data_IF_838811592124
#
_entry.id   IF_838811592124
#
_cell.length_a   1.000
_cell.length_b   1.000
_cell.length_c   1.000
_cell.angle_alpha   90.00
_cell.angle_beta   90.00
_cell.angle_gamma   90.00
#
_symmetry.space_group_name_H-M   'P 1'
#
loop_
_entity.id
_entity.type
_entity.pdbx_description
1 polymer ?
#
# COMPACT_ATOMS: atom_id res chain seq x y z
N UNK A 1 66.61 -37.29 4.89
CA UNK A 1 65.40 -37.22 5.88
C UNK A 1 64.70 -35.90 5.20
N UNK A 2 63.65 -35.91 4.09
CA UNK A 2 62.45 -36.02 4.66
C UNK A 2 61.87 -34.62 5.22
N UNK A 3 61.07 -33.75 4.31
CA UNK A 3 60.02 -33.98 3.97
C UNK A 3 59.49 -32.63 3.42
N UNK A 4 59.52 -32.94 1.63
CA UNK A 4 58.22 -32.95 1.00
C UNK A 4 57.12 -31.53 1.80
N UNK A 5 56.66 -31.01 1.01
CA UNK A 5 55.50 -30.35 1.11
C UNK A 5 54.89 -30.45 -0.12
N UNK A 6 53.55 -31.57 -0.15
CA UNK A 6 52.52 -31.57 -0.73
C UNK A 6 51.74 -30.35 -1.23
N UNK A 7 51.44 -30.15 -2.86
CA UNK A 7 50.34 -29.25 -3.27
C UNK A 7 48.77 -30.61 -2.86
N UNK A 8 48.03 -29.68 -2.34
CA UNK A 8 46.64 -29.93 -2.25
C UNK A 8 45.86 -29.55 -3.81
N UNK A 9 45.26 -30.08 -4.21
CA UNK A 9 44.40 -30.18 -5.40
C UNK A 9 43.19 -29.00 -5.28
N UNK A 10 42.84 -28.62 -6.19
CA UNK A 10 41.43 -27.95 -6.64
C UNK A 10 40.59 -28.71 -6.70
N UNK A 11 39.92 -28.38 -5.84
CA UNK A 11 38.12 -29.24 -6.01
C UNK A 11 37.32 -28.58 -6.67
N UNK A 12 37.63 -28.96 -8.44
CA UNK A 12 36.49 -28.55 -8.76
C UNK A 12 35.09 -29.22 -8.22
N UNK A 13 33.79 -28.74 -7.86
CA UNK A 13 33.01 -29.12 -7.90
C UNK A 13 32.23 -28.88 -9.05
N UNK A 14 31.82 -30.27 -9.86
CA UNK A 14 31.26 -30.60 -10.98
C UNK A 14 29.37 -30.96 -10.24
N UNK A 15 29.10 -29.67 -10.92
CA UNK A 15 27.27 -29.75 -10.66
C UNK A 15 27.19 -30.52 -11.84
N UNK A 16 26.80 -31.84 -11.74
CA UNK A 16 25.74 -32.81 -12.44
C UNK A 16 24.23 -32.66 -12.49
N UNK A 17 23.89 -31.56 -12.59
CA UNK A 17 22.20 -31.52 -12.23
C UNK A 17 21.53 -31.92 -13.84
N UNK A 18 21.24 -32.95 -14.14
CA UNK A 18 20.39 -33.31 -15.33
C UNK A 18 19.15 -32.77 -14.59
N UNK A 19 18.30 -31.89 -14.72
CA UNK A 19 16.98 -31.75 -14.97
C UNK A 19 16.30 -30.98 -16.24
N UNK A 20 16.16 -32.25 -16.90
CA UNK A 20 15.43 -31.76 -18.03
C UNK A 20 13.75 -31.39 -17.34
N UNK A 21 13.69 -30.36 -16.46
CA UNK A 21 12.31 -29.67 -16.83
C UNK A 21 11.72 -29.29 -17.99
N UNK A 22 10.48 -29.53 -18.80
CA UNK A 22 10.25 -29.17 -20.04
C UNK A 22 9.26 -27.62 -19.53
N UNK A 23 10.55 -26.65 -19.63
CA UNK A 23 10.11 -24.99 -19.06
C UNK A 23 9.48 -24.86 -20.90
N UNK A 24 8.54 -24.11 -20.67
CA UNK A 24 8.07 -23.17 -22.03
C UNK A 24 8.96 -22.34 -22.17
N UNK A 25 9.70 -22.53 -23.09
CA UNK A 25 10.52 -21.73 -23.20
C UNK A 25 10.16 -21.54 -24.88
N UNK A 26 9.09 -21.23 -25.61
CA UNK A 26 8.90 -20.68 -26.83
C UNK A 26 9.74 -19.54 -27.01
N UNK A 27 9.84 -19.11 -28.27
CA UNK A 27 10.19 -17.61 -28.65
C UNK A 27 10.48 -16.00 -28.54
N UNK A 28 9.40 -16.13 -27.73
CA UNK A 28 9.00 -15.26 -26.63
C UNK A 28 9.36 -14.83 -25.50
N UNK A 29 10.73 -15.15 -24.99
CA UNK A 29 11.27 -13.90 -23.69
C UNK A 29 10.73 -12.79 -23.12
N UNK A 30 9.90 -13.12 -21.90
CA UNK A 30 9.68 -11.30 -21.64
C UNK A 30 10.37 -10.45 -22.11
N UNK A 31 10.60 -9.46 -23.07
CA UNK A 31 10.86 -8.31 -23.18
C UNK A 31 9.81 -7.34 -22.38
N UNK A 32 11.05 -6.60 -20.83
CA UNK A 32 9.91 -6.27 -20.27
C UNK A 32 9.87 -4.53 -21.13
N UNK A 33 8.85 -4.29 -21.15
CA UNK A 33 8.44 -3.06 -21.94
C UNK A 33 9.13 -1.84 -21.62
N UNK A 34 9.32 -1.91 -20.13
CA UNK A 34 9.83 -0.83 -19.05
C UNK A 34 9.41 -0.93 -17.66
N UNK A 35 9.80 -0.11 -16.83
CA UNK A 35 9.77 -0.50 -15.49
C UNK A 35 8.54 0.52 -14.87
N UNK A 36 8.11 0.24 -14.03
CA UNK A 36 6.61 0.62 -12.98
C UNK A 36 7.39 1.04 -11.31
N UNK A 37 6.73 1.85 -11.48
CA UNK A 37 6.45 2.38 -9.90
C UNK A 37 5.01 2.79 -9.97
N UNK A 38 4.60 2.11 -8.61
CA UNK A 38 3.09 2.01 -7.71
C UNK A 38 3.32 2.51 -6.61
N UNK A 39 2.80 3.69 -6.37
CA UNK A 39 2.68 4.31 -4.99
C UNK A 39 1.20 4.22 -4.58
N UNK A 40 1.21 3.38 -3.46
CA UNK A 40 -0.06 3.24 -2.96
C UNK A 40 -0.31 4.42 -1.88
N UNK A 41 -1.77 5.35 -1.56
CA UNK A 41 -1.64 6.10 -1.03
C UNK A 41 -3.21 5.92 0.00
N UNK A 42 -3.19 5.73 1.38
CA UNK A 42 -4.00 5.32 1.81
C UNK A 42 -5.32 6.27 2.27
N UNK A 43 -6.44 6.26 1.90
CA UNK A 43 -7.57 7.22 2.70
C UNK A 43 -7.76 8.36 1.46
N UNK A 44 -7.13 8.74 0.27
CA UNK A 44 -7.10 9.76 -0.78
C UNK A 44 -9.13 10.17 -0.84
N UNK A 45 -9.59 11.43 -0.42
CA UNK A 45 -10.85 11.36 -0.73
C UNK A 45 -10.58 12.19 -1.97
N UNK A 46 -11.47 11.85 -3.15
CA UNK A 46 -11.86 12.93 -4.52
C UNK A 46 -12.11 13.67 -4.32
N UNK A 47 -12.80 14.46 -3.11
CA UNK A 47 -13.43 15.66 -3.47
C UNK A 47 -12.32 16.49 -2.73
N UNK A 48 -11.63 16.20 -1.61
CA UNK A 48 -10.33 16.88 -1.08
C UNK A 48 -9.34 16.97 -2.40
N UNK A 49 -8.69 15.88 -3.46
CA UNK A 49 -7.92 15.94 -4.19
C UNK A 49 -8.46 17.10 -5.11
N UNK A 50 -10.04 17.34 -5.81
CA UNK A 50 -10.39 17.89 -6.67
C UNK A 50 -10.18 19.67 -6.25
N UNK A 51 -10.37 19.62 -4.76
CA UNK A 51 -10.25 21.01 -4.16
C UNK A 51 -8.99 22.03 -4.13
N UNK A 52 -8.12 20.51 -3.59
CA UNK A 52 -6.58 20.99 -3.64
C UNK A 52 -5.97 21.46 -4.97
N UNK A 53 -5.90 20.07 -6.10
CA UNK A 53 -5.68 21.15 -6.90
C UNK A 53 -6.25 22.12 -7.63
N UNK A 54 -8.34 22.57 -7.35
CA UNK A 54 -8.34 23.66 -8.00
C UNK A 54 -7.15 25.45 -7.28
N UNK A 55 -7.17 24.46 -5.99
CA UNK A 55 -6.25 25.88 -5.31
C UNK A 55 -4.65 25.76 -5.55
N UNK A 56 -4.33 24.42 -6.35
CA UNK A 56 -2.98 24.50 -7.18
C UNK A 56 -1.68 24.08 -5.80
N UNK A 57 -2.50 23.40 -4.99
CA UNK A 57 -2.16 22.48 -3.95
C UNK A 57 -1.15 21.53 -4.06
N UNK A 58 -1.75 21.06 -4.89
CA UNK A 58 -1.09 19.33 -5.36
C UNK A 58 -0.45 19.75 -7.10
N UNK A 59 0.63 19.88 -6.88
CA UNK A 59 1.34 20.31 -8.52
C UNK A 59 1.78 18.93 -8.65
N UNK A 60 2.19 18.24 -8.25
CA UNK A 60 2.34 16.72 -8.75
C UNK A 60 1.20 16.02 -9.15
N UNK A 61 -0.16 15.59 -8.54
CA UNK A 61 -0.94 15.62 -8.98
C UNK A 61 -1.58 15.88 -10.32
N UNK A 62 -1.54 17.15 -10.08
CA UNK A 62 -1.90 18.20 -11.25
C UNK A 62 -0.96 17.72 -13.12
N UNK A 63 0.39 16.71 -12.39
CA UNK A 63 1.04 16.57 -13.60
C UNK A 63 -0.32 15.34 -14.36
N UNK A 64 -0.69 14.71 -13.23
CA UNK A 64 -1.34 13.71 -13.77
C UNK A 64 -2.13 13.78 -14.82
N UNK A 65 -3.56 14.86 -14.48
CA UNK A 65 -4.02 15.37 -14.50
C UNK A 65 -3.80 16.16 -15.97
N UNK A 66 -2.71 17.09 -16.12
CA UNK A 66 -2.35 17.31 -17.55
C UNK A 66 -1.83 16.36 -18.35
N UNK A 67 -0.92 15.34 -18.23
CA UNK A 67 0.10 14.78 -19.03
C UNK A 67 -0.19 13.35 -19.10
N UNK A 68 -1.34 12.84 -17.97
CA UNK A 68 -1.35 11.88 -18.38
C UNK A 68 -3.13 11.22 -17.48
N UNK A 69 -3.52 10.42 -16.88
CA UNK A 69 -4.67 10.27 -16.17
C UNK A 69 -4.34 10.32 -14.84
N UNK A 70 -5.97 11.06 -14.35
CA UNK A 70 -5.97 10.91 -12.67
C UNK A 70 -7.74 10.98 -13.05
N UNK A 71 -8.44 9.89 -11.80
CA UNK A 71 -10.01 10.13 -11.59
C UNK A 71 -9.96 8.96 -10.24
N UNK A 72 -11.31 8.93 -10.16
CA UNK A 72 -11.81 7.91 -9.40
C UNK A 72 -11.67 6.07 -9.76
N UNK A 73 -11.34 5.29 -8.81
CA UNK A 73 -11.10 4.00 -8.86
C UNK A 73 -12.54 3.65 -7.45
N UNK A 74 -13.01 2.53 -8.65
CA UNK A 74 -14.43 1.90 -7.89
C UNK A 74 -13.79 0.93 -6.88
N UNK A 75 -13.95 0.70 -5.57
CA UNK A 75 -13.74 -0.21 -4.35
C UNK A 75 -14.43 -1.07 -3.72
N UNK A 76 -13.99 -2.18 -2.76
CA UNK A 76 -14.46 -2.81 -2.01
C UNK A 76 -15.41 -2.20 -1.00
N UNK A 77 -17.11 -2.59 -1.07
CA UNK A 77 -17.77 -2.51 0.20
C UNK A 77 -17.58 -3.53 1.12
N UNK A 78 -18.18 -3.87 2.04
CA UNK A 78 -17.23 -2.05 3.14
C UNK A 78 -15.58 -2.09 3.24
N UNK A 79 -14.99 -0.86 2.92
CA UNK A 79 -13.50 -0.44 2.27
C UNK A 79 -12.72 -0.99 3.25
N UNK A 80 -12.75 -2.33 3.56
CA UNK A 80 -11.26 -2.71 4.47
C UNK A 80 -10.15 -2.70 3.78
N UNK A 81 -9.41 -1.40 4.40
CA UNK A 81 -7.75 -1.63 3.63
C UNK A 81 -7.00 -2.95 3.36
N UNK A 82 -6.96 -3.65 4.39
CA UNK A 82 -6.08 -4.95 4.34
C UNK A 82 -6.73 -6.13 3.32
N UNK A 83 -8.49 -6.02 3.17
CA UNK A 83 -9.02 -6.17 2.12
C UNK A 83 -9.14 -6.10 0.68
N UNK A 84 -9.02 -4.68 0.87
CA UNK A 84 -8.55 -3.73 -0.88
C UNK A 84 -7.11 -3.57 -1.11
N UNK A 85 -6.17 -3.41 -0.15
CA UNK A 85 -4.53 -3.60 -0.53
C UNK A 85 -4.36 -4.88 -1.07
N UNK A 86 -4.61 -6.04 -0.81
CA UNK A 86 -4.41 -7.37 -0.76
C UNK A 86 -5.18 -7.57 -2.07
N UNK A 87 -6.15 -7.16 -2.63
CA UNK A 87 -7.36 -6.69 -3.93
C UNK A 87 -6.31 -6.48 -4.77
N UNK A 88 -5.52 -5.24 -4.90
CA UNK A 88 -4.57 -4.49 -5.22
C UNK A 88 -3.38 -5.14 -5.57
N UNK A 89 -2.98 -5.81 -4.64
CA UNK A 89 -1.63 -6.78 -5.08
C UNK A 89 -1.99 -7.64 -5.97
N UNK A 90 -3.20 -8.47 -5.90
CA UNK A 90 -3.51 -9.74 -6.31
C UNK A 90 -4.46 -9.90 -7.30
N UNK A 91 -5.11 -8.44 -7.95
CA UNK A 91 -5.96 -8.59 -8.64
C UNK A 91 -7.03 -9.87 -8.60
N UNK A 92 -7.50 -10.01 -7.23
CA UNK A 92 -8.00 -11.37 -6.65
C UNK A 92 -9.30 -10.83 -5.50
N UNK A 93 -10.38 -11.22 -5.82
CA UNK A 93 -11.20 -10.98 -4.75
C UNK A 93 -10.88 -11.68 -3.15
N UNK A 94 -11.30 -11.18 -2.35
CA UNK A 94 -11.36 -12.18 -0.95
C UNK A 94 -11.97 -13.23 -0.54
N UNK A 95 -12.43 -14.15 -1.45
CA UNK A 95 -12.69 -15.15 -1.27
C UNK A 95 -11.85 -15.88 -2.03
N UNK A 96 -11.02 -15.70 -3.04
CA UNK A 96 -9.91 -16.10 -3.43
C UNK A 96 -8.44 -15.85 -2.49
N UNK A 97 -8.46 -14.70 -2.19
CA UNK A 97 -7.14 -14.29 -1.55
C UNK A 97 -6.98 -14.57 0.21
N UNK A 98 -8.72 -14.74 0.54
CA UNK A 98 -8.45 -15.28 1.78
C UNK A 98 -8.32 -14.07 3.03
N UNK A 99 -8.01 -12.92 2.64
CA UNK A 99 -8.06 -11.83 3.78
C UNK A 99 -9.54 -10.79 3.55
N UNK A 100 -10.21 -11.35 4.44
CA UNK A 100 -11.34 -10.73 4.60
C UNK A 100 -12.21 -9.54 5.61
N UNK A 101 -10.38 -9.38 6.38
CA UNK A 101 -11.45 -8.01 7.25
C UNK A 101 -9.57 -8.11 8.24
N UNK A 102 -9.70 -7.13 9.05
CA UNK A 102 -8.20 -6.35 9.68
C UNK A 102 -7.81 -7.95 10.96
N UNK A 103 -8.65 -8.61 10.74
CA UNK A 103 -8.39 -9.87 12.11
C UNK A 103 -8.62 -11.42 11.24
N UNK A 104 -7.80 -12.34 11.83
CA UNK A 104 -8.61 -13.82 11.58
C UNK A 104 -9.50 -14.20 12.22
N UNK A 105 -11.01 -13.48 12.28
CA UNK A 105 -11.73 -13.69 13.18
C UNK A 105 -12.51 -15.41 13.29
N UNK A 106 -11.54 -16.23 12.17
CA UNK A 106 -12.09 -17.51 12.29
C UNK A 106 -11.56 -18.19 12.46
N UNK A 107 -10.44 -18.02 12.85
CA UNK A 107 -9.37 -19.01 13.55
C UNK A 107 -8.22 -18.42 14.14
N UNK A 108 -7.67 -17.77 14.57
CA UNK A 108 -6.43 -16.90 15.43
C UNK A 108 -7.24 -15.89 16.02
N UNK A 109 -7.69 -14.93 16.06
CA UNK A 109 -7.78 -13.81 16.32
C UNK A 109 -6.59 -12.59 16.15
N UNK A 110 -5.83 -13.34 15.10
CA UNK A 110 -4.67 -12.17 15.00
C UNK A 110 -4.81 -11.50 13.52
N UNK A 111 -3.91 -10.38 13.99
CA UNK A 111 -3.82 -9.51 12.59
C UNK A 111 -3.53 -10.65 11.48
N UNK A 112 -3.95 -10.29 9.80
CA UNK A 112 -3.33 -10.86 8.95
C UNK A 112 -2.13 -11.07 8.68
N UNK A 113 -1.40 -12.06 7.99
CA UNK A 113 -0.05 -11.30 7.60
C UNK A 113 -0.04 -12.13 6.44
N UNK A 114 1.27 -12.46 5.71
CA UNK A 114 1.40 -12.49 4.26
C UNK A 114 1.49 -14.01 4.07
N UNK A 115 1.60 -14.99 4.94
CA UNK A 115 1.52 -16.53 5.27
C UNK A 115 0.09 -16.63 4.92
N UNK A 116 -0.82 -15.46 6.03
CA UNK A 116 -2.28 -16.56 5.30
C UNK A 116 -2.88 -15.88 3.99
N UNK A 117 -1.86 -15.74 3.38
CA UNK A 117 -2.67 -15.10 1.83
C UNK A 117 -2.49 -16.17 0.68
N UNK A 118 -3.21 -16.42 0.20
CA UNK A 118 -3.88 -17.73 -0.44
C UNK A 118 -3.65 -17.48 -1.83
N UNK A 119 -2.90 -16.72 -2.35
CA UNK A 119 -2.73 -16.40 -4.15
C UNK A 119 -1.17 -15.54 -3.94
N UNK A 120 -0.67 -15.66 -5.30
CA UNK A 120 0.26 -14.66 -5.19
C UNK A 120 0.16 -13.11 -5.27
N UNK A 121 0.73 -12.64 -4.97
CA UNK A 121 0.64 -11.46 -5.26
C UNK A 121 1.83 -11.06 -6.41
N UNK A 122 1.76 -9.23 -6.84
CA UNK A 122 2.57 -8.73 -7.71
C UNK A 122 3.86 -9.07 -7.80
N UNK A 123 4.52 -9.15 -6.60
CA UNK A 123 6.11 -9.29 -6.70
C UNK A 123 6.40 -10.66 -6.56
N UNK A 124 5.38 -11.68 -6.10
CA UNK A 124 5.41 -12.65 -6.24
C UNK A 124 5.28 -13.39 -7.87
N UNK A 125 4.59 -12.82 -8.65
CA UNK A 125 4.13 -12.93 -9.99
C UNK A 125 5.91 -12.92 -11.12
N UNK A 126 6.10 -11.16 -10.75
CA UNK A 126 7.09 -10.30 -11.26
C UNK A 126 8.49 -11.10 -11.38
N UNK A 127 8.85 -11.79 -9.59
CA UNK A 127 10.02 -12.20 -9.60
C UNK A 127 9.85 -13.39 -9.88
N UNK A 128 9.29 -14.31 -10.25
CA UNK A 128 8.90 -15.59 -10.94
C UNK A 128 8.99 -15.24 -12.47
N UNK A 129 8.68 -14.45 -12.95
CA UNK A 129 9.13 -13.89 -14.64
C UNK A 129 10.53 -13.86 -14.48
N UNK A 130 11.46 -13.70 -13.38
CA UNK A 130 12.75 -13.22 -13.57
C UNK A 130 13.18 -11.39 -13.67
N UNK A 131 11.77 -10.90 -13.14
CA UNK A 131 11.97 -9.87 -13.17
C UNK A 131 12.65 -9.26 -11.72
N UNK A 132 13.02 -8.46 -11.66
CA UNK A 132 13.50 -7.20 -10.38
C UNK A 132 12.54 -6.62 -9.74
N UNK A 133 12.07 -6.79 -8.42
CA UNK A 133 10.98 -6.46 -7.36
C UNK A 133 11.30 -5.16 -6.33
N UNK A 134 10.82 -4.25 -6.00
CA UNK A 134 11.18 -3.84 -4.55
C UNK A 134 9.81 -3.22 -4.17
N UNK A 135 9.77 -4.10 -2.99
CA UNK A 135 8.50 -3.68 -2.03
C UNK A 135 8.52 -2.98 -0.76
N UNK A 136 7.90 -1.75 -0.32
CA UNK A 136 8.55 -1.01 0.69
C UNK A 136 7.24 -0.28 1.33
N UNK A 137 6.89 -1.11 2.86
CA UNK A 137 5.78 -1.11 3.63
C UNK A 137 4.18 -1.69 3.06
N UNK A 138 3.93 -2.16 2.36
CA UNK A 138 3.28 -2.56 1.64
C UNK A 138 1.98 -3.47 2.26
N UNK A 139 0.78 -3.01 2.53
CA UNK A 139 -0.02 -3.43 3.60
C UNK A 139 -0.03 -5.54 3.65
N UNK A 140 -0.17 -5.83 4.83
CA UNK A 140 0.09 -7.38 4.81
C UNK A 140 0.92 -8.04 4.04
N UNK A 141 2.21 -7.53 4.06
CA UNK A 141 3.32 -7.79 3.94
C UNK A 141 4.07 -9.03 4.17
N UNK A 142 4.58 -8.94 5.60
CA UNK A 142 5.02 -9.58 6.81
C UNK A 142 4.59 -10.84 7.05
N UNK A 143 5.61 -11.87 7.45
CA UNK A 143 6.46 -11.76 6.75
C UNK A 143 7.43 -11.52 5.61
N UNK A 144 8.33 -11.01 5.14
CA UNK A 144 8.80 -10.60 3.96
C UNK A 144 9.56 -11.91 3.20
N UNK A 145 8.53 -12.13 2.01
CA UNK A 145 8.63 -12.84 1.34
C UNK A 145 10.16 -13.27 0.28
N UNK A 146 10.25 -14.09 0.01
CA UNK A 146 11.84 -14.47 -1.08
C UNK A 146 11.08 -13.76 -2.39
N UNK A 147 12.33 -12.86 -3.19
CA UNK A 147 11.82 -12.36 -3.96
C UNK A 147 13.02 -12.48 -4.58
N UNK A 148 13.11 -12.15 -6.35
CA UNK A 148 14.38 -11.48 -7.05
C UNK A 148 14.26 -9.99 -6.82
N UNK A 149 14.73 -9.16 -5.70
CA UNK A 149 14.88 -8.24 -5.39
C UNK A 149 14.57 -7.48 -3.92
N UNK A 150 13.97 -6.44 -3.55
CA UNK A 150 13.89 -5.99 -1.99
C UNK A 150 12.65 -6.11 -1.58
N UNK A 151 12.60 -6.57 -0.39
CA UNK A 151 10.83 -6.17 0.40
C UNK A 151 11.71 -5.79 2.03
N UNK A 152 11.02 -4.33 1.90
CA UNK A 152 10.63 -4.10 3.32
C UNK A 152 9.33 -4.00 3.91
N UNK A 153 8.77 -5.35 4.78
CA UNK A 153 7.61 -5.79 5.12
C UNK A 153 7.08 -5.37 6.10
N UNK A 154 5.55 -4.32 6.14
CA UNK A 154 4.68 -4.02 7.17
C UNK A 154 4.04 -4.96 7.75
N UNK A 155 3.93 -4.94 9.22
CA UNK A 155 3.15 -5.97 10.10
C UNK A 155 2.07 -5.06 10.64
N UNK A 156 0.76 -6.10 10.07
CA UNK A 156 -0.17 -5.19 10.80
C UNK A 156 -0.62 -5.07 11.91
N UNK A 157 -0.09 -6.02 12.80
CA UNK A 157 0.01 -5.19 14.44
C UNK A 157 0.51 -4.22 14.55
N UNK A 158 1.64 -4.41 14.62
CA UNK A 158 2.90 -3.09 14.46
C UNK A 158 2.09 -1.72 13.73
N UNK A 159 1.34 -2.22 12.81
CA UNK A 159 0.60 -0.86 12.12
C UNK A 159 -0.62 -0.53 12.96
N UNK A 160 -0.83 -0.98 13.88
CA UNK A 160 -1.56 -0.75 14.53
C UNK A 160 -2.08 -0.76 16.47
N UNK A 161 -0.70 -1.11 16.68
CA UNK A 161 -1.07 -1.41 18.15
C UNK A 161 -0.37 0.01 18.71
N UNK A 162 0.53 0.75 18.05
CA UNK A 162 1.08 1.57 18.42
C UNK A 162 0.48 3.02 18.13
N UNK A 163 -0.96 2.97 18.02
CA UNK A 163 -1.54 4.36 18.05
C UNK A 163 -2.57 4.24 16.68
N UNK A 164 -1.36 3.50 15.62
CA UNK A 164 -1.99 4.04 14.24
C UNK A 164 -1.64 2.86 12.99
N UNK A 165 -2.98 2.82 12.40
CA UNK A 165 -2.25 1.74 11.59
C UNK A 165 -1.47 1.59 10.42
N UNK A 166 -0.50 2.13 10.51
CA UNK A 166 0.96 2.19 9.29
C UNK A 166 2.24 1.92 10.11
N UNK A 167 3.10 0.90 10.37
CA UNK A 167 4.00 0.35 10.30
C UNK A 167 4.87 0.75 10.81
N UNK A 168 5.49 -0.16 11.99
CA UNK A 168 6.46 0.43 12.77
C UNK A 168 7.99 -0.57 12.05
N UNK A 169 8.87 -0.11 11.70
CA UNK A 169 10.24 -0.95 11.49
C UNK A 169 11.18 -1.04 12.43
N UNK A 170 11.19 -2.27 13.26
CA UNK A 170 12.12 -2.57 14.15
C UNK A 170 12.91 -4.16 14.14
N UNK A 171 13.17 -4.79 12.72
CA UNK A 171 14.04 -5.82 12.33
C UNK A 171 14.60 -6.75 13.52
N UNK A 172 14.74 -5.34 14.57
CA UNK A 172 15.82 -6.28 15.52
C UNK A 172 14.67 -6.87 16.86
N UNK A 173 13.36 -6.85 16.82
CA UNK A 173 12.50 -6.91 17.63
C UNK A 173 11.31 -7.70 16.41
N UNK A 174 11.28 -7.11 15.40
CA UNK A 174 10.72 -8.44 14.77
C UNK A 174 10.95 -8.52 13.70
N UNK A 175 11.20 -9.86 13.60
CA UNK A 175 12.30 -10.70 12.59
C UNK A 175 11.41 -10.86 11.44
N UNK A 176 12.50 -11.31 10.02
CA UNK A 176 11.48 -11.11 9.02
C UNK A 176 11.07 -9.79 8.20
N UNK A 177 11.18 -8.70 8.84
CA UNK A 177 10.82 -7.44 8.19
C UNK A 177 11.33 -7.24 6.96
N UNK A 178 12.62 -7.85 6.63
CA UNK A 178 13.57 -7.70 5.37
C UNK A 178 13.36 -8.83 4.51
N UNK A 179 13.47 -8.65 3.36
CA UNK A 179 14.11 -9.62 2.10
C UNK A 179 15.02 -8.97 1.21
N UNK A 180 16.18 -9.10 1.09
CA UNK A 180 17.13 -10.31 2.07
C UNK A 180 17.25 -9.76 3.62
N UNK A 181 17.19 -10.90 4.02
CA UNK A 181 17.71 -10.61 5.66
C UNK A 181 18.89 -9.46 6.09
N UNK A 182 19.99 -9.69 5.39
CA UNK A 182 20.76 -8.69 5.43
C UNK A 182 20.75 -6.81 5.00
N UNK A 183 19.49 -7.06 4.52
CA UNK A 183 18.61 -5.74 3.96
C UNK A 183 18.44 -4.74 4.97
N UNK A 184 18.46 -5.20 6.33
CA UNK A 184 17.90 -4.40 7.53
C UNK A 184 18.69 -3.48 7.79
N UNK A 185 20.18 -3.90 7.87
CA UNK A 185 21.58 -3.25 7.85
C UNK A 185 21.56 -2.12 6.89
N UNK A 186 21.39 -1.98 5.86
CA UNK A 186 21.25 -1.01 4.79
C UNK A 186 19.98 0.12 5.09
N UNK A 187 18.84 -0.18 5.24
CA UNK A 187 18.01 0.21 5.37
C UNK A 187 17.45 1.17 7.11
N UNK A 188 18.06 0.23 7.84
CA UNK A 188 17.90 0.52 9.44
C UNK A 188 18.08 2.44 9.90
N UNK A 189 18.97 3.22 9.02
CA UNK A 189 19.63 4.28 9.32
C UNK A 189 18.54 5.11 8.50
N UNK A 190 17.65 4.68 7.75
CA UNK A 190 16.88 5.50 6.91
C UNK A 190 15.15 5.13 7.91
N UNK A 191 14.91 4.57 9.02
CA UNK A 191 13.83 4.28 9.74
C UNK A 191 13.81 5.41 10.89
N UNK A 192 13.08 6.20 10.95
CA UNK A 192 12.44 6.86 12.19
C UNK A 192 11.96 5.97 12.90
N UNK A 193 12.21 5.69 14.27
CA UNK A 193 11.94 4.50 15.65
C UNK A 193 11.57 6.04 16.39
N UNK A 194 9.88 4.66 16.71
CA UNK A 194 9.04 5.67 17.89
C UNK A 194 9.56 5.90 18.85
N UNK A 195 10.51 5.87 19.49
CA UNK A 195 11.96 5.86 20.24
C UNK A 195 12.46 7.54 20.30
N UNK A 196 12.75 7.64 19.18
CA UNK A 196 13.43 8.82 19.00
C UNK A 196 12.15 10.14 18.79
N UNK A 197 12.08 10.66 19.68
CA UNK A 197 10.89 11.59 20.29
C UNK A 197 11.17 12.96 19.43
N UNK A 198 13.04 13.25 19.62
CA UNK A 198 13.50 14.48 18.96
C UNK A 198 13.47 14.19 17.48
N UNK A 199 13.67 13.29 16.49
CA UNK A 199 13.27 12.92 15.34
C UNK A 199 12.27 12.94 15.50
N UNK A 200 11.21 12.43 15.54
CA UNK A 200 9.96 12.44 15.12
C UNK A 200 8.90 14.06 15.41
N UNK A 201 9.53 14.92 16.43
CA UNK A 201 9.40 16.24 16.61
C UNK A 201 9.50 16.87 15.64
N UNK A 202 11.32 16.82 14.94
CA UNK A 202 11.37 17.21 13.85
C UNK A 202 10.76 17.34 12.67
N UNK A 203 10.11 15.73 12.59
CA UNK A 203 9.51 15.76 11.03
C UNK A 203 8.40 16.31 11.69
N UNK A 204 7.64 15.86 12.68
CA UNK A 204 6.16 17.05 12.61
C UNK A 204 6.46 18.07 12.09
N UNK A 205 7.25 19.27 12.85
CA UNK A 205 7.53 20.31 13.16
C UNK A 205 7.63 20.57 11.44
N UNK A 206 9.20 20.05 10.65
CA UNK A 206 8.89 20.45 9.27
C UNK A 206 7.61 20.96 8.34
N UNK A 207 6.36 19.74 9.16
CA UNK A 207 4.79 20.30 8.29
C UNK A 207 3.94 20.85 8.82
N UNK A 208 3.83 20.81 10.02
CA UNK A 208 2.81 20.92 11.12
C UNK A 208 3.28 21.53 11.72
N UNK A 209 2.40 22.62 13.01
CA UNK A 209 2.54 23.15 13.38
C UNK A 209 2.22 22.59 15.22
N UNK A 210 2.73 22.67 15.92
CA UNK A 210 2.06 21.76 17.47
C UNK A 210 1.46 23.33 17.97
N UNK A 211 0.28 22.75 17.77
CA UNK A 211 -1.02 23.52 18.31
C UNK A 211 -0.46 24.12 19.91
N UNK A 212 -0.89 25.20 20.33
CA UNK A 212 -1.07 25.60 21.68
C UNK A 212 -2.79 25.25 22.58
N UNK A 213 -2.82 23.76 22.51
CA UNK A 213 -4.47 23.34 22.95
C UNK A 213 -3.42 22.14 23.27
N UNK A 214 -4.02 22.01 24.92
CA UNK A 214 -3.85 21.02 25.93
C UNK A 214 -4.74 20.46 25.98
N UNK A 215 -5.84 20.75 25.86
CA UNK A 215 -7.66 19.87 26.14
C UNK A 215 -7.88 18.53 25.15
N UNK A 216 -7.86 17.39 26.03
CA UNK A 216 -8.09 15.91 24.89
C UNK A 216 -9.55 16.97 24.17
N UNK A 217 -9.25 15.94 22.40
CA UNK A 217 -8.10 14.86 22.60
C UNK A 217 -7.19 15.55 21.30
N UNK A 218 -6.83 17.02 21.85
CA UNK A 218 -5.61 17.37 20.68
C UNK A 218 -4.25 16.61 21.22
N UNK A 219 -3.83 16.71 22.32
CA UNK A 219 -2.62 15.97 21.92
C UNK A 219 -2.52 14.74 21.83
N UNK A 220 -3.34 13.76 21.86
CA UNK A 220 -3.70 12.99 21.04
C UNK A 220 -3.46 12.79 19.93
N UNK A 221 -3.90 13.54 19.42
CA UNK A 221 -4.44 13.71 17.50
C UNK A 221 -2.96 14.26 16.71
N UNK A 222 -2.47 15.16 17.28
CA UNK A 222 -1.02 15.43 17.13
C UNK A 222 -0.08 14.17 17.01
N UNK A 223 -0.19 13.42 18.57
CA UNK A 223 1.45 12.25 18.46
C UNK A 223 0.80 11.23 17.42
N UNK A 224 -0.74 11.08 17.11
CA UNK A 224 -0.72 10.39 16.33
C UNK A 224 -0.05 10.47 14.69
N UNK A 225 -0.73 11.63 14.12
CA UNK A 225 0.00 12.17 13.04
C UNK A 225 1.67 12.45 12.82
N UNK A 226 2.04 12.65 14.57
CA UNK A 226 3.72 12.51 14.39
C UNK A 226 4.09 11.33 13.83
N UNK A 227 3.84 10.63 14.34
CA UNK A 227 3.80 8.93 14.23
C UNK A 227 3.52 8.35 12.98
N UNK A 228 2.50 8.92 12.41
CA UNK A 228 2.21 8.61 10.69
C UNK A 228 3.34 9.31 9.82
N UNK A 229 3.02 10.48 10.16
CA UNK A 229 4.01 10.82 8.98
C UNK A 229 5.87 10.72 9.31
N UNK A 230 6.26 10.16 10.65
CA UNK A 230 7.31 9.45 10.50
C UNK A 230 7.60 8.28 9.78
N UNK A 231 6.61 7.41 9.93
CA UNK A 231 6.32 5.89 8.99
C UNK A 231 6.62 6.13 7.68
N UNK A 232 5.56 7.17 7.16
CA UNK A 232 5.85 7.35 5.88
C UNK A 232 6.72 8.10 5.12
N UNK A 233 7.76 8.65 6.11
CA UNK A 233 9.10 9.59 5.79
C UNK A 233 9.68 7.91 5.99
N UNK A 234 9.78 7.02 6.66
CA UNK A 234 10.97 5.89 6.83
C UNK A 234 9.99 5.26 5.09
N UNK A 235 9.47 4.90 4.81
CA UNK A 235 8.64 4.61 3.39
C UNK A 235 9.23 5.14 2.44
N UNK A 236 9.42 6.37 2.23
CA UNK A 236 9.80 7.19 1.51
C UNK A 236 11.38 7.32 1.44
N UNK A 237 11.95 7.44 2.55
CA UNK A 237 13.54 7.09 2.63
C UNK A 237 13.94 5.98 1.99
N UNK A 238 13.30 4.90 2.27
CA UNK A 238 13.60 3.93 1.95
C UNK A 238 13.04 3.26 0.30
N UNK A 239 12.13 3.73 -0.25
CA UNK A 239 11.58 3.90 -1.98
C UNK A 239 12.65 4.85 -2.24
N UNK A 240 13.07 5.83 -1.76
CA UNK A 240 13.86 6.13 -2.83
C UNK A 240 15.63 5.71 -2.77
N UNK A 241 16.02 5.31 -1.86
CA UNK A 241 16.94 4.60 -1.74
C UNK A 241 17.00 3.40 -3.03
N UNK A 242 15.87 2.49 -2.97
CA UNK A 242 15.92 1.48 -3.65
C UNK A 242 15.79 1.89 -5.32
N UNK A 243 14.86 3.30 -5.56
CA UNK A 243 15.02 3.97 -6.58
C UNK A 243 16.53 4.56 -7.29
N UNK A 244 16.93 4.90 -6.04
CA UNK A 244 18.59 5.37 -6.51
C UNK A 244 19.95 4.02 -6.25
N UNK A 245 19.26 3.24 -6.45
CA UNK A 245 20.16 1.99 -6.52
C UNK A 245 20.05 0.84 -6.48
N UNK A 246 20.18 0.22 -8.33
CA UNK A 246 19.68 -0.42 -9.28
C UNK A 246 18.34 -1.12 -8.76
N UNK A 247 17.13 -0.19 -9.39
CA UNK A 247 15.40 -0.34 -8.82
C UNK A 247 14.98 -1.76 -9.52
N UNK A 248 14.33 -2.22 -8.96
CA UNK A 248 13.57 -3.47 -9.32
C UNK A 248 12.71 -2.64 -10.64
N UNK A 249 12.61 -3.96 -11.59
CA UNK A 249 11.15 -3.42 -12.39
C UNK A 249 9.96 -3.04 -11.97
N UNK A 250 9.84 -3.53 -11.25
CA UNK A 250 8.56 -3.00 -10.43
C UNK A 250 9.26 -2.50 -8.66
N UNK A 251 8.47 -1.36 -9.06
CA UNK A 251 8.63 -0.78 -7.06
C UNK A 251 7.66 -0.35 -6.69
N UNK A 252 7.05 -0.92 -5.64
CA UNK A 252 5.63 -0.76 -5.25
C UNK A 252 6.01 0.00 -3.55
N UNK A 253 5.52 1.08 -3.35
CA UNK A 253 5.56 1.90 -1.87
C UNK A 253 4.52 2.18 -1.10
N UNK A 254 4.18 2.68 -0.34
CA UNK A 254 2.90 3.00 0.56
C UNK A 254 3.49 4.16 1.57
N UNK A 255 2.00 5.26 1.89
CA UNK A 255 2.21 6.23 2.07
C UNK A 255 0.55 6.49 2.66
N UNK A 256 0.08 6.86 4.10
CA UNK A 256 -1.20 6.24 4.95
C UNK A 256 -1.38 7.59 5.71
N UNK A 257 -0.42 8.98 5.27
CA UNK A 257 -0.85 9.86 6.18
C UNK A 257 -1.81 10.53 6.17
N UNK A 258 -2.30 10.71 4.45
CA UNK A 258 -3.84 11.25 4.48
C UNK A 258 -5.07 10.36 5.12
N UNK A 259 -5.32 9.29 5.48
CA UNK A 259 -6.15 8.23 5.81
C UNK A 259 -6.49 8.74 7.45
N UNK A 260 -5.23 8.84 8.36
CA UNK A 260 -5.41 8.97 9.58
C UNK A 260 -5.64 10.09 9.54
N UNK A 261 -5.28 11.27 9.06
CA UNK A 261 -5.22 12.64 9.07
C UNK A 261 -6.73 12.92 8.93
N UNK A 262 -7.14 12.22 8.12
CA UNK A 262 -8.78 11.81 7.48
C UNK A 262 -9.43 11.37 8.91
N UNK A 263 -9.31 10.22 9.49
CA UNK A 263 -9.72 9.80 10.91
C UNK A 263 -9.71 11.01 11.79
N UNK A 264 -8.82 11.58 12.02
CA UNK A 264 -8.22 12.65 13.42
C UNK A 264 -8.60 13.76 13.32
N UNK A 265 -8.66 13.93 12.11
CA UNK A 265 -9.31 15.60 11.45
C UNK A 265 -10.00 16.36 10.57
N UNK A 266 -10.67 15.17 10.08
CA UNK A 266 -12.21 15.93 9.45
C UNK A 266 -13.13 16.96 10.13
N UNK A 267 -13.37 16.72 11.16
CA UNK A 267 -14.17 17.88 12.00
C UNK A 267 -13.74 19.15 12.08
N UNK A 268 -12.10 19.13 11.97
CA UNK A 268 -11.79 20.43 11.82
C UNK A 268 -11.75 21.45 10.40
N UNK A 269 -11.63 20.38 9.38
CA UNK A 269 -11.84 20.43 8.03
C UNK A 269 -12.90 21.21 7.37
N UNK A 270 -13.92 19.63 7.52
CA UNK A 270 -15.04 20.13 7.73
C UNK A 270 -15.99 20.46 8.87
N UNK A 271 -15.95 20.94 9.53
CA UNK A 271 -16.89 21.37 10.85
C UNK A 271 -18.04 21.77 10.74
N UNK A 272 -18.65 21.70 9.24
CA UNK A 272 -20.07 22.13 9.13
C UNK A 272 -20.82 20.71 8.95
N UNK A 273 -20.13 19.24 8.89
CA UNK A 273 -20.88 17.88 8.86
C UNK A 273 -21.31 17.85 10.13
N UNK A 274 -21.19 18.27 11.28
CA UNK A 274 -21.32 18.22 12.74
C UNK A 274 -22.16 18.64 13.70
N UNK A 275 -22.85 18.14 14.69
CA UNK A 275 -23.89 18.63 15.20
C UNK A 275 -23.35 19.69 16.31
N UNK A 276 -22.16 19.55 16.52
CA UNK A 276 -21.56 20.44 17.31
C UNK A 276 -20.95 21.79 16.91
N UNK A 277 -20.62 23.05 17.49
CA UNK A 277 -19.75 24.19 17.08
C UNK A 277 -17.71 23.42 17.87
N UNK A 278 -17.63 23.53 16.81
CA UNK A 278 -16.00 23.26 16.84
C UNK A 278 -15.53 24.86 16.94
N UNK A 279 -14.67 24.79 18.49
CA UNK A 279 -14.25 25.95 19.15
C UNK A 279 -13.13 26.77 17.90
N UNK A 280 -13.23 27.82 17.49
CA UNK A 280 -12.46 28.97 16.77
C UNK A 280 -11.28 29.20 16.88
N UNK A 281 -10.99 28.63 18.12
CA UNK A 281 -8.79 28.44 17.86
C UNK A 281 -8.74 27.03 17.84
N UNK A 282 -9.85 25.85 18.09
CA UNK A 282 -9.24 24.83 17.09
C UNK A 282 -9.29 24.66 15.86
N UNK A 283 -9.84 25.54 15.34
CA UNK A 283 -10.05 25.66 13.63
C UNK A 283 -9.38 26.30 12.94
N UNK A 284 -9.02 27.59 13.67
CA UNK A 284 -7.19 28.05 13.67
C UNK A 284 -6.26 27.18 13.89
N UNK A 285 -6.04 26.69 14.80
CA UNK A 285 -5.02 25.68 14.71
C UNK A 285 -5.04 24.47 14.21
N UNK A 286 -5.93 24.22 13.65
CA UNK A 286 -6.37 22.52 12.97
C UNK A 286 -6.82 22.06 11.80
N UNK A 287 -7.67 23.17 11.72
CA UNK A 287 -8.44 23.28 10.07
C UNK A 287 -8.10 22.97 8.87
N UNK A 288 -6.64 23.17 9.01
CA UNK A 288 -5.82 22.94 7.55
C UNK A 288 -4.61 21.52 7.81
N UNK A 289 -5.29 20.74 8.58
CA UNK A 289 -4.09 19.43 8.79
C UNK A 289 -4.04 18.77 8.21
N UNK A 290 -5.43 18.61 7.85
CA UNK A 290 -5.78 17.66 6.57
C UNK A 290 -5.56 17.74 5.58
N UNK A 291 -5.81 19.14 5.15
CA UNK A 291 -5.09 19.64 3.80
C UNK A 291 -3.59 19.51 3.49
N UNK A 292 -2.78 19.65 4.42
CA UNK A 292 -1.18 19.90 4.56
C UNK A 292 -1.01 18.05 4.67
N UNK A 293 -1.83 17.35 4.92
CA UNK A 293 -1.56 16.12 4.89
C UNK A 293 -1.03 15.39 3.48
N UNK A 294 -2.50 16.11 2.75
CA UNK A 294 -2.34 15.59 1.50
C UNK A 294 -1.45 16.48 0.35
N UNK A 295 -0.82 17.47 0.82
CA UNK A 295 -0.12 18.12 0.07
C UNK A 295 1.28 17.42 0.63
N UNK A 296 1.89 17.04 1.47
CA UNK A 296 2.84 16.24 2.15
C UNK A 296 2.51 15.00 1.12
N UNK A 297 1.99 13.91 0.90
CA UNK A 297 1.73 12.82 -0.02
C UNK A 297 2.07 13.55 -1.37
N UNK A 298 2.22 14.18 -1.92
CA UNK A 298 1.92 15.11 -3.17
C UNK A 298 3.38 15.41 -3.28
N UNK A 299 3.73 15.65 -2.09
CA UNK A 299 5.49 16.36 -2.27
C UNK A 299 6.27 15.04 -2.27
N UNK A 300 5.78 14.31 -1.59
CA UNK A 300 6.47 12.74 -1.19
C UNK A 300 6.50 11.93 -2.66
N UNK A 301 5.84 11.98 -3.36
CA UNK A 301 4.95 11.47 -5.07
C UNK A 301 6.21 12.25 -5.78
N UNK A 302 6.28 13.74 -5.19
CA UNK A 302 7.23 14.60 -6.87
C UNK A 302 8.69 14.07 -6.44
N UNK A 303 9.32 13.35 -5.01
CA UNK A 303 10.35 13.26 -4.88
C UNK A 303 10.68 11.72 -5.45
N UNK A 304 9.94 10.66 -5.46
CA UNK A 304 10.03 9.62 -5.99
C UNK A 304 9.59 9.65 -7.36
N UNK A 305 9.10 10.87 -8.14
CA UNK A 305 8.74 11.29 -9.58
C UNK A 305 10.05 11.63 -10.17
N UNK A 306 11.25 12.23 -9.39
CA UNK A 306 11.83 12.80 -9.63
C UNK A 306 13.47 11.70 -9.51
N UNK A 307 13.14 10.23 -9.45
CA UNK A 307 14.32 9.80 -9.19
C UNK A 307 14.49 8.93 -10.64
N UNK A 308 13.13 8.80 -11.15
CA UNK A 308 12.70 7.93 -12.32
C UNK A 308 12.43 8.32 -13.91
N UNK A 309 12.95 7.89 -14.89
CA UNK A 309 13.54 8.42 -16.24
C UNK A 309 12.31 8.32 -16.97
N UNK A 310 12.36 8.87 -18.27
CA UNK A 310 11.07 8.27 -19.61
C UNK A 310 10.82 7.27 -19.75
N UNK A 311 11.26 6.14 -19.31
CA UNK A 311 11.24 4.80 -19.21
C UNK A 311 10.42 4.21 -18.56
N UNK A 312 10.13 5.19 -17.20
CA UNK A 312 9.49 4.37 -16.36
C UNK A 312 7.63 4.84 -16.24
N UNK A 313 6.77 3.91 -15.88
CA UNK A 313 5.28 4.03 -16.09
C UNK A 313 5.18 4.43 -14.23
N UNK A 314 4.19 5.27 -14.07
CA UNK A 314 4.35 5.96 -12.44
C UNK A 314 2.64 6.08 -12.69
N UNK A 315 2.08 5.28 -10.96
CA UNK A 315 0.86 4.62 -11.22
C UNK A 315 1.04 5.11 -9.43
N UNK A 316 -0.31 6.01 -9.61
CA UNK A 316 -0.73 6.24 -8.34
C UNK A 316 -1.93 5.41 -8.09
N UNK A 317 -2.29 5.02 -6.82
CA UNK A 317 -3.57 4.40 -6.78
C UNK A 317 -3.93 4.55 -5.00
N UNK A 318 -5.01 4.77 -4.66
CA UNK A 318 -6.16 4.76 -3.31
C UNK A 318 -6.94 3.86 -3.41
N UNK A 319 -7.03 3.31 -1.94
CA UNK A 319 -8.16 2.22 -1.73
C UNK A 319 -9.28 3.15 -1.39
N UNK A 320 -9.74 3.70 -0.79
CA UNK A 320 -10.76 4.26 -0.76
C UNK A 320 -10.64 5.95 -0.73
N UNK A 321 -12.51 6.47 -0.08
CA UNK A 321 -12.28 7.89 -0.18
C UNK A 321 -12.44 8.11 1.69
N UNK A 322 -13.09 9.08 2.21
CA UNK A 322 -13.61 9.18 3.32
C UNK A 322 -14.79 10.31 3.63
N UNK A 323 -15.31 10.17 4.64
CA UNK A 323 -16.22 11.66 4.86
C UNK A 323 -16.71 11.28 6.84
N UNK A 324 -17.49 12.22 7.10
CA UNK A 324 -17.59 12.33 8.36
C UNK A 324 -18.38 11.28 9.28
N UNK A 325 -17.56 10.88 10.42
CA UNK A 325 -18.42 9.72 11.10
C UNK A 325 -19.71 10.02 11.29
N UNK A 326 -20.64 9.06 11.26
CA UNK A 326 -22.05 9.62 11.64
C UNK A 326 -22.18 8.80 12.96
N UNK A 327 -21.13 8.32 13.67
CA UNK A 327 -20.89 7.75 14.76
C UNK A 327 -21.03 9.13 16.18
N UNK A 328 -20.03 9.15 15.07
CA UNK A 328 -19.87 10.90 16.11
C UNK A 328 -19.90 12.22 15.24
N UNK A 329 -21.07 12.26 15.15
CA UNK A 329 -21.65 13.67 14.93
C UNK A 329 -22.13 14.92 16.30
N UNK A 330 -22.24 13.79 16.76
CA UNK A 330 -22.42 14.65 18.45
C UNK A 330 -21.45 14.43 19.24
N UNK A 331 -20.38 14.03 18.95
CA UNK A 331 -19.34 13.61 20.15
C UNK A 331 -17.62 14.24 19.73
N UNK A 332 -18.06 15.68 20.37
CA UNK A 332 -16.87 16.44 19.88
C UNK A 332 -15.19 15.99 20.74
N UNK A 333 -15.11 15.06 21.50
CA UNK A 333 -14.03 14.66 21.76
C UNK A 333 -13.58 13.30 21.56
N UNK A 334 -14.42 12.84 20.61
CA UNK A 334 -13.92 11.47 19.83
C UNK A 334 -12.49 11.47 19.49
N UNK A 335 -11.35 10.63 19.52
CA UNK A 335 -10.39 10.68 18.57
C UNK A 335 -10.67 10.30 17.33
N UNK A 336 -12.12 9.86 16.74
CA UNK A 336 -12.42 9.29 15.30
C UNK A 336 -13.17 11.01 15.22
N UNK A 337 -13.20 11.15 13.82
CA UNK A 337 -13.81 12.39 13.17
C UNK A 337 -14.36 11.92 11.35
N UNK A 338 -13.63 11.27 11.07
CA UNK A 338 -13.66 10.90 9.63
C UNK A 338 -14.19 9.11 9.46
N UNK A 339 -14.64 8.82 8.55
CA UNK A 339 -14.36 7.67 8.42
C UNK A 339 -14.78 7.04 7.35
N UNK A 340 -14.49 5.35 6.79
CA UNK A 340 -14.36 5.06 5.73
C UNK A 340 -15.00 3.59 4.93
N UNK A 341 -16.11 3.56 6.00
CA UNK A 341 -16.71 2.03 5.80
C UNK A 341 -17.35 1.89 4.32
N UNK A 342 -18.40 2.88 4.66
CA UNK A 342 -18.95 3.16 3.21
C UNK A 342 -18.41 4.33 2.58
N UNK A 343 -16.81 5.11 2.67
CA UNK A 343 -16.42 5.87 1.46
C UNK A 343 -15.90 5.46 0.52
N UNK A 344 -16.93 4.79 -0.40
CA UNK A 344 -16.32 4.68 -1.83
C UNK A 344 -16.16 6.13 -3.12
N UNK A 345 -15.83 6.22 -3.82
CA UNK A 345 -14.25 5.60 -4.34
C UNK A 345 -12.99 6.30 -3.94
N UNK A 346 -12.05 5.32 -4.30
CA UNK A 346 -10.51 5.38 -3.97
C UNK A 346 -9.97 6.61 -5.16
N UNK A 347 -9.07 6.68 -5.59
CA UNK A 347 -8.15 7.24 -6.38
C UNK A 347 -7.64 6.60 -7.48
N UNK A 348 -7.25 6.88 -8.86
CA UNK A 348 -6.22 6.05 -9.78
C UNK A 348 -5.60 6.85 -10.62
N UNK A 349 -4.40 7.29 -10.70
CA UNK A 349 -3.57 8.22 -11.92
C UNK A 349 -2.50 7.45 -12.28
N UNK A 350 -2.09 7.85 -13.76
CA UNK A 350 -1.13 7.12 -14.65
C UNK A 350 -0.66 8.54 -15.13
N UNK A 351 1.02 8.13 -15.38
CA UNK A 351 1.89 9.15 -16.02
C UNK A 351 3.06 8.21 -16.58
N UNK A 352 3.72 8.58 -17.76
CA UNK A 352 4.69 8.45 -18.11
C UNK A 352 4.70 7.16 -19.00
N UNK A 353 5.73 6.26 -19.59
CA UNK A 353 5.54 5.74 -20.50
C UNK A 353 4.58 5.04 -20.47
N UNK A 354 3.29 4.42 -22.07
CA UNK A 354 2.45 4.13 -22.56
C UNK A 354 1.12 4.46 -21.62
N UNK A 355 1.42 5.81 -21.08
CA UNK A 355 0.35 6.69 -20.57
C UNK A 355 -0.42 7.31 -21.71
N UNK A 356 -1.97 7.26 -22.04
CA UNK A 356 -2.70 8.36 -22.87
C UNK A 356 -2.51 9.98 -21.66
N UNK A 357 -2.16 11.38 -22.65
CA UNK A 357 -2.86 12.34 -22.20
C UNK A 357 -4.46 12.67 -21.73
N UNK A 358 -5.33 11.67 -20.89
CA UNK A 358 -6.29 11.34 -20.65
C UNK A 358 -7.10 12.74 -20.02
N UNK A 359 -6.67 13.25 -19.10
CA UNK A 359 -7.12 14.55 -18.49
C UNK A 359 -7.16 14.26 -16.55
N UNK A 360 -8.19 14.88 -16.13
CA UNK A 360 -8.88 14.81 -14.76
C UNK A 360 -10.67 14.50 -14.63
N UNK A 361 -10.46 13.50 -14.07
CA UNK A 361 -11.44 12.54 -14.37
C UNK A 361 -12.45 12.24 -12.60
N UNK A 362 -11.78 13.21 -12.12
CA UNK A 362 -12.37 13.09 -10.34
C UNK A 362 -13.92 13.03 -10.65
N UNK A 363 -14.69 13.91 -11.40
CA UNK A 363 -16.28 14.31 -11.39
C UNK A 363 -16.63 13.17 -12.30
N UNK A 364 -15.75 12.26 -12.89
CA UNK A 364 -16.31 11.07 -13.91
C UNK A 364 -17.16 9.90 -13.70
N UNK A 365 -17.20 9.49 -14.19
CA UNK A 365 -17.69 7.54 -14.06
C UNK A 365 -16.09 6.92 -13.49
N UNK A 366 -16.40 6.01 -12.77
CA UNK A 366 -14.76 5.73 -11.89
C UNK A 366 -13.81 5.24 -12.98
N UNK A 367 -12.69 5.27 -13.18
CA UNK A 367 -11.92 4.85 -14.64
C UNK A 367 -11.46 3.03 -14.58
N UNK A 368 -12.10 2.54 -13.60
CA UNK A 368 -11.82 1.03 -13.41
C UNK A 368 -11.87 0.90 -12.07
N UNK A 369 -11.82 -0.22 -11.83
CA UNK A 369 -12.08 -0.81 -9.91
C UNK A 369 -10.81 -1.71 -9.24
N UNK A 370 -10.70 -1.20 -7.97
CA UNK A 370 -9.27 -1.83 -7.36
C UNK A 370 -8.57 -3.77 -8.13
N UNK A 371 -9.73 -4.15 -8.73
CA UNK A 371 -8.98 -5.78 -9.46
C UNK A 371 -8.27 -5.35 -10.65
N UNK A 372 -8.60 -3.81 -10.98
CA UNK A 372 -7.54 -3.70 -12.53
C UNK A 372 -6.28 -3.49 -12.25
N UNK A 373 -5.85 -2.78 -11.04
CA UNK A 373 -4.57 -1.95 -10.79
C UNK A 373 -3.38 -3.53 -11.16
N UNK A 374 -3.48 -4.66 -10.44
CA UNK A 374 -2.27 -5.79 -10.80
C UNK A 374 -2.49 -5.99 -12.33
N UNK A 375 -3.25 -6.27 -12.91
CA UNK A 375 -3.80 -6.53 -14.39
C UNK A 375 -3.01 -5.51 -15.13
N UNK A 376 -3.01 -4.73 -14.60
CA UNK A 376 -2.41 -3.55 -15.80
C UNK A 376 -0.87 -3.34 -15.42
N UNK A 377 -0.66 -3.39 -14.08
CA UNK A 377 0.64 -3.63 -13.89
C UNK A 377 1.62 -4.78 -14.37
N UNK A 378 1.29 -5.58 -14.60
CA UNK A 378 1.15 -6.35 -15.49
C UNK A 378 2.02 -6.68 -17.27
N UNK A 379 0.24 -6.27 -17.33
CA UNK A 379 0.75 -5.41 -18.98
C UNK A 379 1.94 -4.03 -19.22
N UNK A 380 1.67 -4.10 -18.08
CA UNK A 380 2.69 -2.65 -18.40
C UNK A 380 4.29 -2.80 -18.45
N UNK A 381 4.37 -3.82 -17.67
CA UNK A 381 5.50 -4.83 -17.69
C UNK A 381 5.78 -5.83 -18.56
N UNK A 382 5.08 -5.77 -19.33
CA UNK A 382 4.62 -6.89 -20.76
C UNK A 382 4.77 -8.38 -20.38
N UNK A 383 4.20 -8.68 -18.60
CA UNK A 383 3.87 -9.67 -18.41
C UNK A 383 2.46 -10.20 -18.80
N UNK A 384 2.31 -11.98 -18.74
CA UNK A 384 1.14 -12.25 -19.13
C UNK A 384 0.17 -12.50 -18.15
N UNK A 385 -1.05 -11.65 -18.17
CA UNK A 385 -2.53 -11.62 -16.48
C UNK A 385 -3.14 -13.08 -16.81
N UNK A 386 -3.17 -13.46 -15.16
CA UNK A 386 -3.82 -15.21 -15.76
C UNK A 386 -5.38 -14.58 -15.73
N UNK A 387 -5.80 -16.09 -16.55
CA UNK A 387 -7.25 -15.82 -16.89
C UNK A 387 -8.33 -15.80 -16.28
N UNK A 388 -8.13 -16.06 -14.95
CA UNK A 388 -8.86 -15.90 -13.75
C UNK A 388 -9.52 -15.28 -13.25
N UNK A 389 -8.72 -13.90 -13.05
CA UNK A 389 -8.76 -12.63 -12.59
C UNK A 389 -9.78 -11.96 -13.08
N UNK A 390 -10.85 -11.72 -12.20
CA UNK A 390 -12.26 -10.90 -12.21
C UNK A 390 -12.12 -9.85 -13.51
N UNK A 391 -10.88 -8.92 -13.50
CA UNK A 391 -11.00 -7.73 -14.11
C UNK A 391 -10.27 -8.29 -15.46
N UNK A 392 -9.55 -9.61 -15.94
CA UNK A 392 -9.06 -10.10 -17.05
C UNK A 392 -9.99 -11.03 -17.79
N UNK A 393 -11.09 -11.50 -16.92
CA UNK A 393 -12.20 -11.57 -17.79
C UNK A 393 -13.58 -10.99 -18.17
N UNK A 394 -13.34 -10.27 -18.01
CA UNK A 394 -14.51 -9.37 -17.67
C UNK A 394 -14.27 -7.83 -18.48
N UNK A 395 -12.81 -7.97 -18.80
CA UNK A 395 -12.19 -7.03 -19.33
C UNK A 395 -11.44 -6.09 -18.52
N UNK A 396 -10.79 -5.05 -18.42
CA UNK A 396 -9.75 -4.59 -17.82
C UNK A 396 -10.35 -3.27 -17.85
N UNK A 397 -11.07 -2.31 -17.04
CA UNK A 397 -11.52 -1.56 -16.61
C UNK A 397 -9.92 -0.07 -16.78
N UNK A 398 -9.26 0.06 -16.51
CA UNK A 398 -7.63 0.74 -17.05
C UNK A 398 -7.02 0.66 -18.14
N UNK A 399 -7.26 -0.43 -18.76
CA UNK A 399 -7.05 -0.52 -20.56
C UNK A 399 -7.24 0.85 -20.78
N UNK A 400 -8.39 1.57 -20.77
CA UNK A 400 -9.14 3.33 -20.65
C UNK A 400 -7.41 4.07 -20.98
N UNK A 401 -6.81 3.97 -19.61
CA UNK A 401 -5.86 5.07 -19.27
C UNK A 401 -4.54 4.55 -20.55
N UNK A 402 -4.55 3.74 -21.32
CA UNK A 402 -3.39 3.23 -22.07
C UNK A 402 -3.02 4.33 -23.40
N UNK A 403 -1.96 4.73 -24.14
CA UNK A 403 -1.98 5.03 -25.11
C UNK A 403 -2.61 4.24 -26.64
N UNK A 404 -3.22 4.78 -27.04
CA UNK A 404 -4.43 3.57 -28.33
C UNK A 404 -2.92 3.29 -29.03
N UNK A 405 -1.87 3.73 -29.69
CA UNK A 405 -0.66 3.23 -30.38
C UNK A 405 0.65 1.68 -29.02
N UNK A 406 0.07 2.62 -28.15
CA UNK A 406 1.05 1.71 -27.20
C UNK A 406 0.21 0.43 -26.98
N UNK A 407 -1.26 0.58 -26.71
CA UNK A 407 -2.11 -0.28 -26.41
C UNK A 407 -2.34 -1.04 -27.44
N UNK A 408 -1.99 -1.03 -28.98
CA UNK A 408 -1.99 -2.01 -30.17
C UNK A 408 -0.75 -2.48 -30.09
N UNK A 409 0.35 -1.71 -29.84
CA UNK A 409 1.96 -2.64 -29.99
C UNK A 409 2.06 -3.79 -28.97
N UNK A 410 1.00 -3.21 -27.59
CA UNK A 410 1.68 -4.37 -27.04
C UNK A 410 -0.21 -4.68 -25.98
N UNK A 411 -0.56 -5.72 -26.80
CA UNK A 411 -1.62 -6.25 -26.43
C UNK A 411 -1.62 -7.12 -25.42
N UNK A 412 -2.64 -6.84 -24.44
CA UNK A 412 -3.00 -7.65 -23.36
C UNK A 412 -2.78 -9.40 -23.58
N UNK A 413 -1.84 -9.80 -22.74
CA UNK A 413 -1.58 -11.48 -23.00
C UNK A 413 -2.18 -12.08 -21.73
N UNK A 414 -2.41 -13.28 -22.11
CA UNK A 414 -3.23 -13.70 -21.31
C UNK A 414 -2.35 -15.29 -20.86
N UNK A 415 -2.60 -15.76 -19.35
CA UNK A 415 -1.48 -17.12 -19.30
C UNK A 415 -2.84 -18.17 -18.31
N UNK A 416 -2.20 -18.82 -18.09
CA UNK A 416 -3.14 -20.54 -17.24
C UNK A 416 -2.86 -19.55 -15.88
N UNK A 417 -4.08 -19.87 -14.52
CA UNK A 417 -3.70 -19.45 -13.35
C UNK A 417 -2.43 -20.29 -12.44
N UNK A 418 -1.63 -19.09 -12.00
CA UNK A 418 -0.10 -19.46 -11.36
C UNK A 418 -0.55 -19.86 -9.78
N UNK A 419 -1.82 -19.34 -9.46
CA UNK A 419 -2.31 -19.86 -8.04
C UNK A 419 -2.09 -21.63 -7.82
N UNK A 420 -1.95 -22.24 -8.55
CA UNK A 420 -2.00 -23.71 -7.74
C UNK A 420 -0.84 -24.15 -7.57
N UNK A 421 0.01 -23.62 -8.72
CA UNK A 421 1.64 -24.04 -8.64
C UNK A 421 2.27 -23.16 -7.32
N UNK A 422 1.60 -21.88 -7.33
CA UNK A 422 2.37 -21.09 -6.23
C UNK A 422 1.83 -21.51 -4.59
N UNK A 423 0.11 -21.90 -4.55
CA UNK A 423 0.03 -22.65 -3.26
C UNK A 423 0.70 -23.93 -3.01
N UNK A 424 1.27 -24.66 -4.15
CA UNK A 424 1.67 -25.95 -3.59
C UNK A 424 3.36 -25.52 -2.97
N UNK A 425 3.93 -24.48 -3.80
CA UNK A 425 5.00 -24.19 -3.46
C UNK A 425 5.21 -23.38 -1.93
N UNK A 426 4.19 -22.66 -1.62
CA UNK A 426 4.09 -21.91 -0.38
C UNK A 426 3.10 -22.47 0.22
N UNK A 427 3.07 -23.56 1.08
CA UNK A 427 1.81 -24.53 1.92
C UNK A 427 1.76 -23.21 2.79
N UNK A 428 0.03 -23.15 3.27
CA UNK A 428 -0.18 -21.91 3.65
C UNK A 428 -0.26 -21.79 5.46
N UNK A 429 0.09 -21.04 6.01
CA UNK A 429 0.30 -21.12 7.90
C UNK A 429 -1.01 -20.21 8.22
N UNK A 430 -1.35 -20.62 9.57
CA UNK A 430 -2.46 -19.52 9.93
C UNK A 430 -1.76 -18.42 10.54
N UNK A 431 -2.53 -17.13 10.26
CA UNK A 431 -1.30 -15.61 11.02
C UNK A 431 -0.63 -15.63 12.13
N UNK A 432 0.35 -15.61 12.56
CA UNK A 432 1.39 -15.93 13.63
C UNK A 432 1.82 -14.12 13.90
N UNK A 433 2.09 -14.38 15.67
CA UNK A 433 2.52 -13.09 16.09
C UNK A 433 4.03 -13.23 16.21
N UNK A 434 5.08 -12.17 15.99
CA UNK A 434 6.02 -11.99 15.44
C UNK A 434 6.62 -12.29 17.35
N UNK A 435 5.62 -11.43 17.91
CA UNK A 435 6.91 -11.98 19.75
C UNK A 435 5.36 -11.96 20.50
N UNK A 436 5.57 -12.68 21.79
CA UNK A 436 4.16 -12.86 22.78
C UNK A 436 3.59 -11.42 22.54
N UNK A 437 3.86 -10.60 23.38
CA UNK A 437 3.32 -9.42 23.28
C UNK A 437 2.75 -8.03 22.00
N UNK A 438 3.31 -8.81 20.75
CA UNK A 438 3.12 -8.32 19.36
C UNK A 438 1.70 -7.40 19.41
N UNK A 439 0.69 -7.86 19.87
CA UNK A 439 -0.48 -7.75 19.43
C UNK A 439 -1.58 -7.31 20.56
N UNK A 440 -0.81 -7.00 21.91
CA UNK A 440 -1.56 -6.76 23.44
C UNK A 440 -2.30 -5.23 22.65
N UNK A 441 -1.37 -4.43 22.01
CA UNK A 441 -2.55 -2.84 22.03
C UNK A 441 -3.55 -2.90 20.72
N UNK A 442 -3.42 -3.70 19.75
CA UNK A 442 -4.33 -4.04 18.81
C UNK A 442 -5.86 -3.98 19.25
N UNK A 443 -6.39 -5.21 19.79
CA UNK A 443 -7.40 -5.74 20.04
C UNK A 443 -8.19 -4.83 20.83
N UNK A 444 -7.73 -4.34 21.57
CA UNK A 444 -8.62 -3.05 22.44
C UNK A 444 -8.55 -2.01 21.64
N UNK A 445 -8.22 -1.70 20.41
CA UNK A 445 -8.28 -0.39 19.08
C UNK A 445 -9.17 -0.70 18.38
N UNK A 446 -9.24 -2.24 17.78
CA UNK A 446 -10.47 -2.10 17.10
C UNK A 446 -11.57 -2.34 17.61
N UNK A 447 -11.39 -2.56 19.37
CA UNK A 447 -13.22 -2.28 19.83
C UNK A 447 -13.61 -0.95 20.14
N UNK A 448 -12.23 -0.01 20.47
CA UNK A 448 -12.14 1.56 20.53
C UNK A 448 -12.98 2.09 19.09
N UNK A 449 -12.93 1.81 17.73
CA UNK A 449 -13.19 1.85 16.62
C UNK A 449 -14.28 1.34 16.38
N UNK A 450 -14.70 0.59 16.76
CA UNK A 450 -16.16 0.39 16.45
C UNK A 450 -16.28 -1.37 15.37
N UNK A 451 -14.94 -1.49 14.76
CA UNK A 451 -14.64 -2.45 14.17
C UNK A 451 -15.46 -3.75 14.49
N UNK A 452 -15.08 -4.33 16.30
CA UNK A 452 -15.66 -5.51 16.70
C UNK A 452 -17.12 -5.41 16.33
N UNK A 453 -17.77 -4.35 17.21
CA UNK A 453 -19.39 -4.35 17.24
C UNK A 453 -19.67 -4.92 15.53
N UNK A 454 -18.91 -4.01 14.69
CA UNK A 454 -19.91 -4.75 13.57
C UNK A 454 -20.08 -6.30 13.29
N UNK A 455 -19.42 -7.02 13.75
CA UNK A 455 -19.25 -8.91 14.02
C UNK A 455 -20.48 -8.98 14.75
N UNK A 456 -21.11 -8.01 16.19
CA UNK A 456 -22.07 -8.66 16.90
C UNK A 456 -23.47 -8.19 16.64
N UNK A 457 -23.42 -7.44 15.50
CA UNK A 457 -24.57 -7.24 14.88
C UNK A 457 -25.56 -8.34 14.16
N UNK A 458 -26.42 -9.33 14.81
CA UNK A 458 -27.10 -10.51 14.13
C UNK A 458 -26.94 -10.37 12.52
N UNK A 459 -26.47 -10.92 11.61
CA UNK A 459 -26.99 -10.63 10.79
C UNK A 459 -28.44 -11.04 10.28
N UNK A 460 -29.33 -10.18 10.01
CA UNK A 460 -30.74 -10.25 9.83
C UNK A 460 -31.31 -11.36 8.96
N UNK A 461 -32.20 -12.43 9.03
CA UNK A 461 -32.08 -13.43 8.17
C UNK A 461 -32.58 -12.95 6.90
N UNK A 462 -31.62 -13.29 5.92
CA UNK A 462 -31.59 -13.18 4.60
C UNK A 462 -32.24 -14.76 3.89
N UNK A 463 -34.29 -15.12 4.93
CA UNK A 463 -34.30 -16.24 4.54
C UNK A 463 -35.91 -15.74 3.90
N UNK A 464 -36.24 -16.41 2.79
CA UNK A 464 -37.56 -16.78 2.28
C UNK A 464 -38.40 -15.13 1.73
N UNK A 465 -38.66 -15.09 0.42
CA UNK A 465 -39.79 -14.79 -0.15
C UNK A 465 -39.31 -14.57 -1.44
#
# INVERSE_FOLDING_TARGET
MRSALHALPSAAVVLLGLGLGAGCGGPDEPQALGPVLLVGMDGLDPTIVAELLHDGRLPNFARFAEQGVLGRLTTLEPTYSPVIWTTIATGQALTAHGIDFFIDTRSTGLPYTSEARRVPALWNIVSDAGLGVDVVGWWVSWPAEPVNGRILASYAAQAQAHVIWKAAYDADQVPEQTWPEDLWDVVRDDIVFAEDREQVQQQFNSRFKVPDIQDEPVPRLVRDLAWTLSADRSNLAVAERFLSDDPGDLVMTYLGLPDVAGHRFWRYHAPGDFHYEVPPAHLDALGDVLNLAYVDVDEALGRLMSLVDERWTILLCSDHGMHADPLMLDDPVSLGSGHHLDAPPGIFGALGRGIAAGGEHLGDAPLGTVFDVAPTVLRLLGLPQPEHWPSVASGNGLDRVLDPEFARANPARTCESPDLDWVRAHPRSLPRSPTEHANEDFTDQLDALGYLDSLNKPTGDADQN
#
